data_IF_541046923123
#
_entry.id   IF_541046923123
#
_cell.length_a   1.000
_cell.length_b   1.000
_cell.length_c   1.000
_cell.angle_alpha   90.00
_cell.angle_beta   90.00
_cell.angle_gamma   90.00
#
_symmetry.space_group_name_H-M   'P 1'
#
loop_
_entity.id
_entity.type
_entity.pdbx_description
1 polymer ?
#
# COMPACT_ATOMS: atom_id res chain seq x y z
N UNK A 1 -35.12 -7.44 54.10
CA UNK A 1 -35.20 -6.08 53.41
C UNK A 1 -34.39 -5.37 52.87
N UNK A 2 -33.27 -4.54 53.68
CA UNK A 2 -32.14 -3.33 53.01
C UNK A 2 -30.75 -4.32 52.58
N UNK A 3 -30.43 -5.58 52.18
CA UNK A 3 -30.02 -5.59 51.98
C UNK A 3 -29.78 -6.22 50.51
N UNK A 4 -30.58 -6.14 49.88
CA UNK A 4 -30.77 -6.90 48.20
C UNK A 4 -31.11 -5.24 47.42
N UNK A 5 -31.05 -4.11 47.91
CA UNK A 5 -30.69 -2.87 47.17
C UNK A 5 -29.58 -2.57 47.37
N UNK A 6 -28.73 -2.78 47.89
CA UNK A 6 -27.10 -2.13 47.72
C UNK A 6 -26.29 -3.11 46.92
N UNK A 7 -27.59 -4.26 46.41
CA UNK A 7 -26.53 -5.28 45.55
C UNK A 7 -26.81 -4.81 44.00
N UNK A 8 -27.64 -3.86 44.15
CA UNK A 8 -28.50 -3.70 42.51
C UNK A 8 -27.72 -2.58 42.30
N UNK A 9 -27.29 -1.67 42.96
CA UNK A 9 -26.98 -0.33 43.03
C UNK A 9 -25.13 -0.46 42.45
N UNK A 10 -24.47 -1.60 43.38
CA UNK A 10 -23.12 -2.11 42.79
C UNK A 10 -23.15 -2.75 41.68
N UNK A 11 -23.92 -3.34 41.30
CA UNK A 11 -23.90 -4.04 40.01
C UNK A 11 -24.42 -3.06 38.85
N UNK A 12 -25.70 -2.23 38.79
CA UNK A 12 -25.07 -0.73 37.94
C UNK A 12 -24.12 -0.11 37.68
N UNK A 13 -23.07 0.14 39.00
CA UNK A 13 -22.00 0.67 38.65
C UNK A 13 -21.00 0.26 38.15
N UNK A 14 -20.77 -1.21 38.06
CA UNK A 14 -19.78 -1.97 37.64
C UNK A 14 -20.22 -2.65 36.22
N UNK A 15 -21.43 -1.87 36.24
CA UNK A 15 -21.99 -2.78 34.11
C UNK A 15 -22.90 -1.61 33.55
N UNK A 16 -22.44 -0.57 33.14
CA UNK A 16 -23.61 0.41 32.50
C UNK A 16 -24.22 -0.04 31.30
N UNK A 17 -25.46 -0.04 31.33
CA UNK A 17 -26.31 -0.55 30.30
C UNK A 17 -26.14 -0.27 28.83
N UNK A 18 -26.59 -1.39 28.04
CA UNK A 18 -25.95 -1.47 26.61
C UNK A 18 -26.44 -0.13 25.71
N UNK A 19 -27.22 0.88 26.07
CA UNK A 19 -27.91 2.28 25.63
C UNK A 19 -27.17 3.46 25.31
N UNK A 20 -26.27 3.82 26.29
CA UNK A 20 -25.55 4.73 25.68
C UNK A 20 -23.90 4.65 25.22
N UNK A 21 -23.60 3.99 24.49
CA UNK A 21 -22.59 3.87 24.04
C UNK A 21 -22.62 4.91 22.56
N UNK A 22 -23.05 6.61 22.81
CA UNK A 22 -23.10 7.16 21.88
C UNK A 22 -22.00 8.47 22.37
N UNK A 23 -20.61 8.49 22.33
CA UNK A 23 -19.44 9.06 22.70
C UNK A 23 -18.24 8.42 22.54
N UNK A 24 -17.54 8.16 21.56
CA UNK A 24 -16.11 7.84 21.26
C UNK A 24 -15.24 8.84 22.01
N UNK A 25 -15.22 7.75 23.66
CA UNK A 25 -14.24 8.56 23.91
C UNK A 25 -12.93 8.20 22.90
N UNK A 26 -12.27 9.02 22.39
CA UNK A 26 -11.40 8.37 21.30
C UNK A 26 -9.70 8.15 21.96
N UNK A 27 -9.04 7.62 22.73
CA UNK A 27 -8.01 7.18 22.91
C UNK A 27 -7.02 8.22 22.01
N UNK A 28 -6.22 9.34 22.20
CA UNK A 28 -4.80 10.12 21.77
C UNK A 28 -4.43 9.14 20.67
N UNK A 29 -3.95 9.25 19.89
CA UNK A 29 -3.32 8.50 18.66
C UNK A 29 -1.73 9.02 19.20
N UNK A 30 -0.91 7.86 20.14
CA UNK A 30 0.03 8.42 20.56
C UNK A 30 1.18 8.18 19.31
N UNK A 31 2.46 8.49 19.71
CA UNK A 31 3.64 8.30 18.93
C UNK A 31 3.77 6.91 18.65
N UNK A 32 3.67 6.35 19.42
CA UNK A 32 4.00 4.67 19.86
C UNK A 32 3.24 4.29 18.33
N UNK A 33 1.53 4.23 18.54
CA UNK A 33 0.89 4.21 17.71
C UNK A 33 1.38 4.36 15.82
N UNK A 34 1.67 5.15 16.13
CA UNK A 34 2.25 5.82 14.80
C UNK A 34 3.38 5.22 14.14
N UNK A 35 4.70 4.84 15.00
CA UNK A 35 5.42 4.05 14.74
C UNK A 35 5.03 2.50 14.39
N UNK A 36 4.51 2.03 15.50
CA UNK A 36 3.98 0.57 15.01
C UNK A 36 3.27 0.18 13.89
N UNK A 37 2.20 1.13 13.60
CA UNK A 37 2.12 1.39 12.16
C UNK A 37 3.11 1.55 11.10
N UNK A 38 3.77 2.13 11.39
CA UNK A 38 5.17 2.80 10.57
C UNK A 38 5.84 1.48 10.52
N UNK A 39 6.08 0.11 11.32
CA UNK A 39 6.86 -0.91 11.45
C UNK A 39 5.46 -1.90 10.58
N UNK A 40 4.77 -2.10 10.91
CA UNK A 40 3.82 -3.42 10.68
C UNK A 40 2.80 -3.09 9.43
N UNK A 41 2.48 -2.21 8.90
CA UNK A 41 1.46 -1.80 8.17
C UNK A 41 2.48 -2.05 6.60
N UNK A 42 1.95 -2.23 5.38
CA UNK A 42 2.83 -2.26 4.82
C UNK A 42 2.18 -1.55 3.18
N UNK A 43 0.81 -1.80 3.43
CA UNK A 43 -0.10 -1.32 2.24
C UNK A 43 -1.24 -1.86 2.21
N UNK A 44 -1.73 -2.06 1.17
CA UNK A 44 -2.88 -2.85 0.08
C UNK A 44 -2.62 -4.15 -0.68
N UNK A 45 -4.04 -4.35 -0.40
CA UNK A 45 -4.21 -6.29 -1.37
C UNK A 45 -4.19 -7.17 -0.55
N UNK A 46 -3.65 -8.41 -0.81
CA UNK A 46 -2.81 -9.36 0.17
C UNK A 46 -1.39 -9.96 -0.63
N UNK A 47 -0.71 -10.61 0.47
CA UNK A 47 0.33 -11.17 -0.23
C UNK A 47 0.67 -12.19 -1.23
N UNK A 48 -0.56 -12.84 -1.17
CA UNK A 48 -0.90 -14.21 -2.43
C UNK A 48 -1.37 -13.09 -4.02
N UNK A 49 -1.28 -12.16 -4.19
CA UNK A 49 -1.33 -11.27 -4.95
C UNK A 49 -0.06 -11.36 -6.21
N UNK A 50 -0.74 -12.08 -7.39
CA UNK A 50 0.05 -12.20 -9.22
C UNK A 50 1.14 -10.89 -9.07
N UNK A 51 0.04 -10.17 -8.98
CA UNK A 51 1.26 -8.50 -9.31
C UNK A 51 1.73 -7.40 -8.13
N UNK A 52 2.62 -7.69 -7.35
CA UNK A 52 3.13 -6.71 -6.87
C UNK A 52 3.40 -5.46 -7.18
N UNK A 53 3.49 -4.08 -6.28
CA UNK A 53 4.27 -3.19 -6.67
C UNK A 53 4.51 -2.44 -5.15
N UNK A 54 5.57 -1.94 -5.19
CA UNK A 54 6.25 -1.83 -3.70
C UNK A 54 6.92 -0.35 -4.56
N UNK A 55 6.47 0.68 -3.66
CA UNK A 55 6.98 2.08 -3.82
C UNK A 55 8.18 2.13 -2.40
N UNK A 56 8.60 3.78 -2.71
CA UNK A 56 9.38 4.11 -1.38
C UNK A 56 8.69 4.63 -0.32
N UNK A 57 7.36 4.84 -0.49
CA UNK A 57 6.57 5.48 0.97
C UNK A 57 5.31 5.65 0.56
N UNK A 58 4.36 5.23 1.54
CA UNK A 58 3.24 6.19 1.24
C UNK A 58 2.77 7.61 0.83
N UNK A 59 1.59 7.78 0.10
CA UNK A 59 1.14 9.01 -0.98
C UNK A 59 0.74 10.23 0.27
N UNK A 60 1.51 11.22 0.00
CA UNK A 60 1.06 12.73 0.60
C UNK A 60 -0.36 12.70 1.05
N UNK A 61 -1.14 13.19 2.10
CA UNK A 61 -2.34 13.19 2.20
C UNK A 61 -2.55 14.89 3.03
N UNK A 62 -3.38 15.06 3.36
CA UNK A 62 -4.16 16.15 3.64
C UNK A 62 -3.64 16.62 5.08
N UNK A 63 -3.10 17.76 5.49
CA UNK A 63 -3.39 17.73 7.34
C UNK A 63 -4.63 17.01 8.00
N UNK A 64 -3.71 16.24 8.70
CA UNK A 64 -4.64 15.31 9.18
C UNK A 64 -4.88 13.99 9.30
N UNK A 65 -4.19 13.99 8.24
CA UNK A 65 -4.53 12.16 7.75
C UNK A 65 -4.03 11.51 8.80
N UNK A 66 -2.77 11.41 9.50
CA UNK A 66 -2.43 10.22 10.09
C UNK A 66 -2.57 9.51 11.07
N UNK A 67 -3.36 10.44 12.14
CA UNK A 67 -4.19 9.54 13.16
C UNK A 67 -5.46 9.05 12.49
N UNK A 68 -6.04 9.84 11.13
CA UNK A 68 -7.64 8.50 10.59
C UNK A 68 -6.85 7.21 10.60
N UNK A 69 -5.64 7.24 9.38
CA UNK A 69 -5.22 6.17 9.39
C UNK A 69 -4.74 5.16 10.18
N UNK A 70 -4.33 5.58 11.10
CA UNK A 70 -3.81 5.16 12.24
C UNK A 70 -4.97 3.72 13.13
N UNK A 71 -6.06 5.26 13.17
CA UNK A 71 -7.35 4.66 13.82
C UNK A 71 -7.91 3.77 12.71
N UNK A 72 -8.14 3.95 11.49
CA UNK A 72 -8.35 2.81 10.63
C UNK A 72 -7.82 1.61 10.53
N UNK A 73 -6.28 1.59 10.64
CA UNK A 73 -5.73 0.39 10.66
C UNK A 73 -5.94 -0.88 11.94
N UNK A 74 -6.28 0.13 13.52
CA UNK A 74 -6.75 -0.38 14.70
C UNK A 74 -7.63 -1.01 14.31
N UNK A 75 -8.60 -0.09 13.41
CA UNK A 75 -10.22 -0.77 13.44
C UNK A 75 -10.00 -1.79 12.64
N UNK A 76 -9.24 -2.50 12.02
CA UNK A 76 -8.76 -3.18 10.99
C UNK A 76 -8.37 -4.36 11.57
N UNK A 77 -7.86 -4.18 13.15
CA UNK A 77 -7.20 -5.37 13.44
C UNK A 77 -5.63 -5.19 13.17
N UNK A 78 -4.97 -4.04 13.00
CA UNK A 78 -3.84 -4.06 12.98
C UNK A 78 -3.34 -4.89 11.41
N UNK A 79 -4.06 -5.14 10.41
CA UNK A 79 -3.19 -6.26 9.70
C UNK A 79 -1.80 -5.68 8.80
N UNK A 80 -1.10 -6.70 8.28
CA UNK A 80 0.13 -6.34 7.45
C UNK A 80 -0.37 -5.55 6.26
N UNK A 81 -1.31 -6.26 5.33
CA UNK A 81 -1.68 -5.43 4.26
C UNK A 81 -3.50 -5.16 4.33
N UNK A 82 -3.62 -4.29 3.70
CA UNK A 82 -5.34 -3.98 3.66
C UNK A 82 -5.78 -3.88 2.79
N UNK A 83 -7.71 -4.55 2.73
CA UNK A 83 -8.30 -4.00 1.36
C UNK A 83 -8.00 -2.35 1.20
N UNK A 84 -7.72 -1.95 0.23
CA UNK A 84 -7.47 -0.68 -0.04
C UNK A 84 -8.92 0.21 0.13
N UNK A 85 -10.33 -0.44 -0.19
CA UNK A 85 -10.78 0.59 -0.35
C UNK A 85 -11.66 0.39 1.25
N UNK A 86 -11.64 -0.54 2.03
CA UNK A 86 -11.84 -0.34 3.40
C UNK A 86 -11.24 0.16 3.78
N UNK A 87 -9.67 0.03 3.90
CA UNK A 87 -8.87 1.00 4.91
C UNK A 87 -9.18 2.67 4.46
N UNK A 88 -9.00 3.08 3.22
CA UNK A 88 -9.83 4.24 2.65
C UNK A 88 -11.31 4.54 3.11
N UNK A 89 -11.96 4.14 2.88
CA UNK A 89 -13.42 5.17 3.60
C UNK A 89 -13.35 4.51 5.55
N UNK A 90 -12.47 3.59 6.26
CA UNK A 90 -12.35 3.94 7.56
C UNK A 90 -11.03 5.21 7.80
N UNK A 91 -9.85 5.38 6.85
CA UNK A 91 -9.98 6.60 7.16
C UNK A 91 -10.01 8.16 6.63
N UNK A 92 -11.66 7.60 6.33
CA UNK A 92 -12.49 9.14 5.85
C UNK A 92 -12.04 9.59 4.30
N UNK A 93 -11.16 8.51 3.48
CA UNK A 93 -10.60 8.73 2.10
C UNK A 93 -11.94 7.92 1.08
N UNK A 94 -13.12 8.69 0.80
CA UNK A 94 -13.90 8.56 0.06
C UNK A 94 -13.71 9.17 -1.34
N UNK A 95 -12.68 9.52 -1.71
CA UNK A 95 -12.84 10.66 -3.07
C UNK A 95 -12.25 10.12 -4.26
N UNK A 96 -11.69 8.74 -3.85
CA UNK A 96 -11.12 7.77 -4.75
C UNK A 96 -11.92 6.38 -5.42
N UNK A 97 -13.12 6.57 -4.33
CA UNK A 97 -14.14 5.45 -4.83
C UNK A 97 -15.72 5.74 -5.30
N UNK A 98 -15.36 7.14 -5.71
CA UNK A 98 -16.74 7.31 -6.50
C UNK A 98 -17.09 7.03 -7.65
N UNK A 99 -18.04 6.79 -7.73
CA UNK A 99 -18.78 6.85 -9.69
C UNK A 99 -17.88 7.00 -10.56
N UNK A 100 -17.01 8.27 -10.35
CA UNK A 100 -15.87 8.76 -10.89
C UNK A 100 -14.91 8.99 -11.17
N UNK A 101 -14.18 8.43 -10.05
CA UNK A 101 -12.88 8.63 -9.12
C UNK A 101 -11.84 9.53 -9.99
N UNK A 102 -11.08 10.55 -9.45
CA UNK A 102 -9.91 11.25 -9.64
C UNK A 102 -8.88 9.82 -9.69
N UNK A 103 -8.07 9.70 -11.04
CA UNK A 103 -7.05 9.01 -11.18
C UNK A 103 -6.15 9.54 -9.92
N UNK A 104 -5.12 8.32 -9.14
CA UNK A 104 -4.27 8.69 -8.66
C UNK A 104 -2.40 8.57 -9.68
N UNK A 105 -2.12 9.69 -9.76
CA UNK A 105 -0.90 9.71 -10.50
C UNK A 105 -0.18 8.43 -10.58
N UNK A 106 0.62 7.92 -9.23
CA UNK A 106 1.44 7.14 -9.27
C UNK A 106 0.73 5.78 -9.67
N UNK A 107 -1.03 5.47 -9.11
CA UNK A 107 -1.43 4.44 -9.47
C UNK A 107 -1.93 3.79 -10.82
N UNK A 108 -2.28 4.98 -11.22
CA UNK A 108 -2.38 5.40 -12.61
C UNK A 108 -1.23 5.01 -13.86
N UNK A 109 0.06 4.84 -13.77
CA UNK A 109 0.98 4.31 -14.42
C UNK A 109 1.06 2.92 -14.44
N UNK A 110 1.30 2.47 -12.53
CA UNK A 110 1.73 1.51 -12.65
C UNK A 110 0.23 0.20 -13.54
N UNK A 111 -1.39 0.69 -13.33
CA UNK A 111 -1.97 0.33 -13.99
C UNK A 111 -2.19 0.16 -15.15
N UNK A 112 -1.66 1.53 -16.00
CA UNK A 112 -1.18 1.53 -17.68
C UNK A 112 0.00 0.61 -17.88
N UNK A 113 0.58 0.38 -17.11
CA UNK A 113 1.91 -0.83 -17.14
C UNK A 113 1.26 -2.03 -17.29
N UNK A 114 0.79 -2.35 -16.06
CA UNK A 114 -0.47 -3.83 -15.94
C UNK A 114 -1.42 -4.20 -16.79
N UNK A 115 -2.21 -3.13 -17.31
CA UNK A 115 -3.03 -3.01 -18.52
C UNK A 115 -2.70 -3.82 -20.05
N UNK A 116 -1.27 -2.78 -19.88
CA UNK A 116 -0.54 -3.21 -21.08
C UNK A 116 0.13 -4.40 -21.23
N UNK A 117 0.55 -4.84 -19.82
CA UNK A 117 1.26 -6.27 -20.30
C UNK A 117 -0.21 -7.60 -20.52
N UNK A 118 -0.86 -6.83 -19.96
CA UNK A 118 -2.54 -8.28 -19.84
C UNK A 118 -3.02 -7.92 -20.99
N UNK A 119 -2.46 -6.74 -21.97
CA UNK A 119 -3.50 -6.68 -22.87
C UNK A 119 -4.97 -6.05 -22.60
N UNK A 120 -5.27 -5.32 -21.46
CA UNK A 120 -6.41 -5.38 -21.74
C UNK A 120 -6.55 -3.83 -21.34
N UNK A 121 -7.88 -3.05 -21.64
CA UNK A 121 -7.99 -1.52 -21.99
C UNK A 121 -7.26 -0.71 -21.12
N UNK A 122 -6.91 0.27 -21.49
CA UNK A 122 -5.75 1.01 -20.66
C UNK A 122 -6.17 2.48 -20.72
N UNK A 123 -7.39 2.91 -21.25
CA UNK A 123 -8.16 3.95 -21.57
C UNK A 123 -8.49 4.39 -20.14
N UNK A 124 -8.23 5.90 -19.80
CA UNK A 124 -8.96 6.95 -18.43
C UNK A 124 -9.70 6.27 -17.61
N UNK A 125 -10.93 5.44 -18.29
CA UNK A 125 -12.22 5.63 -17.84
C UNK A 125 -12.10 3.74 -17.36
N UNK A 126 -11.54 3.18 -18.30
CA UNK A 126 -11.02 1.47 -17.95
C UNK A 126 -10.12 1.95 -16.72
N UNK A 127 -9.13 2.37 -17.11
CA UNK A 127 -8.48 2.70 -15.38
C UNK A 127 -9.07 3.50 -14.08
N UNK A 128 -9.88 4.27 -14.22
CA UNK A 128 -11.16 4.48 -13.22
C UNK A 128 -11.67 3.53 -12.45
N UNK A 129 -12.52 2.40 -13.53
CA UNK A 129 -13.27 1.53 -12.75
C UNK A 129 -12.27 0.97 -12.11
N UNK A 130 -10.93 0.09 -12.60
CA UNK A 130 -9.94 -0.58 -12.39
C UNK A 130 -9.46 -0.17 -10.86
N UNK A 131 -9.39 1.32 -10.51
CA UNK A 131 -9.06 2.09 -9.67
C UNK A 131 -9.54 1.48 -8.31
N UNK A 132 -11.18 2.05 -8.41
CA UNK A 132 -12.09 1.97 -7.53
C UNK A 132 -12.37 0.53 -7.53
N UNK A 133 -12.49 -0.17 -8.20
CA UNK A 133 -13.00 -1.74 -8.17
C UNK A 133 -11.80 -2.95 -7.80
N UNK A 134 -10.82 -2.80 -7.94
CA UNK A 134 -9.90 -3.76 -8.46
C UNK A 134 -8.57 -3.43 -7.87
N UNK A 135 -7.90 -1.97 -7.54
CA UNK A 135 -6.65 -1.76 -7.64
C UNK A 135 -6.47 -1.84 -5.52
N UNK A 136 -5.53 -2.91 -5.48
CA UNK A 136 -5.11 -2.96 -3.84
C UNK A 136 -6.38 -3.97 -3.19
N UNK A 137 -7.35 -4.30 -3.57
CA UNK A 137 -8.43 -4.85 -3.11
C UNK A 137 -8.22 -6.15 -2.34
N UNK A 138 -8.49 -7.08 -1.57
CA UNK A 138 -8.55 -8.31 -0.71
C UNK A 138 -8.41 -9.50 -1.96
N UNK A 139 -9.64 -9.05 -2.45
CA UNK A 139 -9.63 -10.52 -3.68
C UNK A 139 -9.59 -9.92 -5.06
N UNK A 140 -8.57 -8.83 -4.85
CA UNK A 140 -8.46 -8.65 -6.20
C UNK A 140 -6.77 -9.09 -6.64
N UNK A 141 -6.50 -8.38 -8.12
CA UNK A 141 -5.17 -9.12 -8.23
C UNK A 141 -3.67 -8.63 -8.04
N UNK A 142 -3.64 -7.00 -7.21
CA UNK A 142 -2.63 -6.69 -7.26
C UNK A 142 -2.37 -6.22 -5.58
N UNK A 143 -1.21 -6.26 -5.07
CA UNK A 143 -0.53 -6.15 -3.56
C UNK A 143 0.37 -4.92 -3.73
N UNK A 144 0.10 -3.89 -3.31
CA UNK A 144 0.53 -2.71 -3.44
C UNK A 144 0.99 -1.94 -2.14
N UNK A 145 2.32 -1.98 -2.18
CA UNK A 145 3.04 -1.76 -0.86
C UNK A 145 3.72 -0.87 -0.73
N UNK A 146 4.41 -0.54 0.34
CA UNK A 146 5.72 0.51 0.26
C UNK A 146 6.93 0.29 1.37
N UNK A 147 8.21 0.41 0.71
CA UNK A 147 9.64 0.13 1.51
C UNK A 147 9.38 0.99 3.01
N UNK A 148 8.73 1.85 2.96
CA UNK A 148 8.67 2.78 3.81
C UNK A 148 7.38 2.96 4.82
N UNK A 149 7.19 2.65 6.04
CA UNK A 149 5.34 2.64 6.79
C UNK A 149 5.49 4.07 7.10
N UNK A 150 6.05 5.22 6.91
CA UNK A 150 6.19 6.91 7.02
C UNK A 150 5.17 7.47 5.62
N UNK A 151 4.75 7.90 5.61
CA UNK A 151 4.76 8.75 4.65
C UNK A 151 5.58 9.81 4.09
N UNK A 152 5.35 9.97 2.93
CA UNK A 152 5.80 11.34 2.65
C UNK A 152 5.99 12.52 2.68
N UNK A 153 7.30 13.46 2.60
CA UNK A 153 7.49 14.84 3.28
C UNK A 153 6.55 15.84 2.86
N UNK A 154 5.98 16.51 4.40
CA UNK A 154 5.12 17.26 4.39
C UNK A 154 4.53 17.39 5.66
N UNK A 155 4.93 16.95 6.84
CA UNK A 155 4.57 17.14 8.28
C UNK A 155 5.67 17.41 8.88
N UNK A 156 6.05 18.56 9.63
CA UNK A 156 7.39 19.55 10.09
C UNK A 156 8.17 18.65 10.71
N UNK A 157 8.04 17.15 10.87
CA UNK A 157 8.57 16.27 11.81
C UNK A 157 9.26 15.57 10.94
N UNK A 158 10.78 15.32 11.79
CA UNK A 158 12.08 14.41 11.41
C UNK A 158 11.85 13.22 10.96
N UNK A 159 11.42 12.62 10.15
CA UNK A 159 10.60 11.54 9.83
C UNK A 159 11.85 10.37 9.72
N UNK A 160 12.36 9.57 10.55
CA UNK A 160 13.84 8.65 10.65
C UNK A 160 12.91 7.52 9.67
N UNK A 161 12.99 7.13 8.40
CA UNK A 161 12.84 6.20 7.31
C UNK A 161 13.56 5.76 7.41
N UNK A 162 14.40 5.48 8.07
CA UNK A 162 15.69 4.24 8.11
C UNK A 162 15.26 3.38 9.50
N UNK A 163 14.45 3.77 10.39
CA UNK A 163 14.53 3.35 11.38
C UNK A 163 13.58 1.93 11.38
N UNK A 164 12.73 1.62 10.28
CA UNK A 164 12.39 0.26 10.17
C UNK A 164 12.91 -0.31 8.99
N UNK A 165 13.71 0.41 8.21
CA UNK A 165 13.94 -0.42 6.57
C UNK A 165 14.53 -1.73 6.41
N UNK A 166 15.12 -2.01 7.34
CA UNK A 166 16.21 -3.20 7.68
C UNK A 166 15.08 -4.36 7.31
N UNK A 167 14.17 -4.49 8.83
CA UNK A 167 12.87 -5.34 8.81
C UNK A 167 12.49 -5.27 7.72
N UNK A 168 11.65 -4.51 7.44
CA UNK A 168 10.74 -4.18 6.23
C UNK A 168 11.43 -4.91 5.02
N UNK A 169 12.44 -4.37 4.22
CA UNK A 169 13.04 -5.31 3.83
C UNK A 169 13.06 -6.77 3.93
N UNK A 170 13.31 -7.33 5.08
CA UNK A 170 13.63 -8.77 5.35
C UNK A 170 11.87 -9.07 5.00
N UNK A 171 10.91 -8.75 5.75
CA UNK A 171 10.01 -8.91 5.92
C UNK A 171 9.41 -9.25 4.54
N UNK A 172 9.39 -8.34 3.29
CA UNK A 172 8.76 -7.90 2.14
C UNK A 172 9.64 -9.08 1.27
N UNK A 173 10.95 -9.28 2.00
CA UNK A 173 11.99 -10.53 1.27
C UNK A 173 10.86 -12.17 1.06
N UNK A 174 10.88 -12.13 2.82
CA UNK A 174 10.41 -13.59 2.78
C UNK A 174 8.67 -14.16 2.67
N UNK A 175 7.79 -12.57 2.76
CA UNK A 175 6.88 -12.89 1.79
C UNK A 175 6.87 -13.01 0.25
N UNK A 176 8.26 -12.31 -0.47
CA UNK A 176 8.44 -12.47 -1.50
C UNK A 176 8.52 -14.02 -2.09
N UNK A 177 9.57 -14.35 -1.17
CA UNK A 177 10.02 -15.77 -1.23
C UNK A 177 9.00 -16.78 -1.40
N UNK A 178 7.74 -16.92 -0.11
CA UNK A 178 6.65 -17.89 0.16
C UNK A 178 5.69 -17.64 -0.79
N UNK A 179 5.24 -16.54 -1.48
CA UNK A 179 4.44 -16.15 -2.17
C UNK A 179 4.49 -16.36 -3.54
N UNK A 180 5.82 -16.15 -3.82
CA UNK A 180 5.90 -15.97 -5.24
C UNK A 180 5.47 -15.52 -6.31
N UNK A 181 4.93 -14.14 -6.29
CA UNK A 181 4.18 -13.52 -7.44
C UNK A 181 4.74 -13.48 -8.75
N UNK A 182 3.75 -13.70 -9.26
CA UNK A 182 3.82 -13.47 -10.99
C UNK A 182 5.00 -12.55 -11.58
N UNK A 183 4.42 -11.57 -11.08
CA UNK A 183 5.59 -9.78 -11.11
C UNK A 183 5.49 -9.22 -9.61
N UNK A 184 6.87 -8.88 -9.73
CA UNK A 184 7.07 -7.57 -8.80
C UNK A 184 8.02 -6.32 -9.57
N UNK A 185 6.82 -5.16 -9.46
CA UNK A 185 7.28 -3.58 -10.11
C UNK A 185 7.74 -2.82 -9.28
N UNK A 186 9.39 -2.29 -8.78
CA UNK A 186 9.88 -1.55 -7.24
C UNK A 186 10.00 -0.69 -8.36
N UNK A 187 9.23 1.13 -8.15
CA UNK A 187 9.33 1.75 -8.46
C UNK A 187 10.14 2.67 -7.62
N UNK A 188 10.86 3.89 -7.99
CA UNK A 188 11.61 5.03 -7.74
C UNK A 188 13.19 4.31 -7.88
N UNK A 189 13.71 5.03 -8.29
CA UNK A 189 15.36 3.93 -9.06
C UNK A 189 16.14 4.46 -7.77
N UNK A 190 16.15 5.82 -7.17
CA UNK A 190 17.16 6.31 -6.14
C UNK A 190 16.97 5.23 -5.15
N UNK A 191 16.01 4.29 -4.89
CA UNK A 191 15.61 3.36 -3.73
C UNK A 191 16.59 1.83 -4.34
N UNK A 192 17.26 1.75 -5.28
CA UNK A 192 17.43 0.49 -5.65
C UNK A 192 18.40 -0.46 -4.58
N UNK A 193 19.79 0.56 -4.40
CA UNK A 193 20.22 -0.02 -3.12
C UNK A 193 19.61 -1.03 -2.61
N UNK A 194 18.29 -0.56 -1.83
CA UNK A 194 17.43 -1.52 -0.61
C UNK A 194 16.33 -2.48 -2.04
N UNK A 195 15.86 -2.57 -2.91
CA UNK A 195 15.45 -3.27 -3.50
C UNK A 195 16.02 -4.54 -3.54
N UNK A 196 17.47 -3.92 -4.19
CA UNK A 196 18.25 -5.27 -4.40
C UNK A 196 18.52 -5.79 -3.08
N UNK A 197 18.32 -5.59 -2.01
CA UNK A 197 18.28 -6.46 -0.62
C UNK A 197 17.43 -7.09 -0.37
N UNK A 198 16.02 -7.12 -1.41
CA UNK A 198 14.99 -7.65 -1.48
C UNK A 198 14.95 -8.84 -2.13
N UNK A 199 15.63 -8.84 -3.07
CA UNK A 199 15.41 -9.32 -4.80
C UNK A 199 17.21 -9.84 -5.26
N UNK A 200 17.97 -9.30 -4.21
CA UNK A 200 19.85 -10.13 -4.73
C UNK A 200 20.01 -9.04 -5.95
N UNK A 201 21.07 -9.29 -6.37
CA UNK A 201 21.71 -8.57 -7.60
C UNK A 201 20.64 -7.84 -9.04
N UNK A 202 20.20 -6.92 -9.10
CA UNK A 202 19.30 -6.95 -10.79
C UNK A 202 20.53 -7.21 -11.94
N UNK A 203 20.69 -7.83 -12.29
CA UNK A 203 21.83 -8.26 -13.64
C UNK A 203 21.90 -7.56 -14.72
N UNK A 204 20.35 -6.66 -15.05
CA UNK A 204 20.15 -6.76 -16.35
C UNK A 204 19.53 -5.19 -16.50
N UNK A 205 20.40 -4.26 -16.64
CA UNK A 205 19.82 -2.87 -16.85
C UNK A 205 19.03 -2.36 -18.37
N UNK A 206 17.70 -2.08 -18.73
CA UNK A 206 17.63 -1.81 -19.44
C UNK A 206 17.37 -0.05 -20.23
N UNK A 207 17.65 0.43 -20.96
CA UNK A 207 16.75 2.04 -21.28
C UNK A 207 15.73 1.62 -21.77
N UNK A 208 14.63 2.13 -21.08
CA UNK A 208 13.55 2.45 -22.15
C UNK A 208 13.08 3.24 -22.17
N UNK A 209 12.51 4.24 -23.13
CA UNK A 209 12.11 5.70 -23.05
C UNK A 209 13.12 6.51 -22.90
N UNK A 210 13.94 6.59 -22.61
CA UNK A 210 15.14 7.20 -22.08
C UNK A 210 15.33 7.19 -20.23
N UNK A 211 14.75 6.09 -19.81
CA UNK A 211 15.05 5.97 -18.29
C UNK A 211 15.48 4.34 -18.15
N UNK A 212 16.28 4.51 -17.00
CA UNK A 212 16.57 2.89 -16.83
C UNK A 212 15.49 2.13 -16.36
N UNK A 213 15.78 0.88 -16.26
CA UNK A 213 14.95 -0.01 -15.96
C UNK A 213 15.78 -1.45 -15.81
N UNK A 214 16.11 -1.88 -14.26
CA UNK A 214 16.60 -3.27 -14.04
C UNK A 214 15.45 -4.66 -13.75
N UNK A 215 15.94 -5.69 -14.55
CA UNK A 215 15.29 -6.91 -14.57
C UNK A 215 16.21 -7.89 -13.91
N UNK A 216 15.64 -8.04 -12.69
CA UNK A 216 15.74 -9.84 -12.39
C UNK A 216 15.14 -10.77 -12.51
N UNK A 217 15.48 -12.18 -11.68
CA UNK A 217 14.48 -13.12 -11.52
C UNK A 217 14.81 -13.56 -10.30
N UNK A 218 13.69 -13.89 -9.23
CA UNK A 218 13.66 -14.43 -8.07
C UNK A 218 12.53 -15.46 -7.73
N UNK A 219 13.87 -16.57 -8.24
CA UNK A 219 12.53 -17.88 -8.86
C UNK A 219 11.80 -17.79 -9.42
N UNK A 220 10.43 -18.12 -9.29
CA UNK A 220 9.32 -17.58 -10.19
C UNK A 220 8.70 -16.11 -10.38
N UNK A 221 9.11 -15.33 -9.70
CA UNK A 221 8.94 -14.00 -9.83
C UNK A 221 10.08 -13.15 -10.73
N UNK A 222 9.19 -12.29 -11.56
CA UNK A 222 10.22 -11.81 -12.92
C UNK A 222 9.81 -10.07 -12.01
N UNK A 223 10.88 -9.49 -12.05
CA UNK A 223 11.39 -8.32 -11.33
C UNK A 223 11.57 -7.12 -11.86
N UNK A 224 10.93 -5.77 -11.69
CA UNK A 224 11.38 -5.08 -12.61
C UNK A 224 11.55 -3.76 -11.31
N UNK A 225 12.76 -3.09 -11.53
CA UNK A 225 13.60 -1.73 -10.33
C UNK A 225 13.29 -0.52 -11.80
N UNK A 226 12.50 0.11 -11.27
CA UNK A 226 12.07 1.26 -12.34
C UNK A 226 12.27 2.84 -12.18
N UNK A 227 11.87 4.16 -12.94
CA UNK A 227 11.86 5.34 -12.27
C UNK A 227 10.44 4.93 -11.76
N UNK A 228 10.27 6.33 -10.57
CA UNK A 228 8.75 6.91 -10.84
C UNK A 228 8.16 7.07 -10.90
N UNK A 229 7.08 6.87 -10.95
CA UNK A 229 5.52 6.89 -11.81
C UNK A 229 5.66 8.58 -12.17
N UNK A 230 5.97 9.74 -11.51
CA UNK A 230 5.92 10.79 -11.62
C UNK A 230 6.93 11.77 -11.24
N UNK A 231 8.24 10.63 -12.18
CA UNK A 231 9.39 11.39 -12.20
C UNK A 231 9.63 12.40 -13.55
N UNK A 232 9.98 13.84 -13.81
CA UNK A 232 10.16 14.59 -14.34
C UNK A 232 10.61 14.03 -15.54
N UNK A 233 9.59 13.73 -16.64
CA UNK A 233 10.08 13.74 -17.94
C UNK A 233 9.00 12.13 -18.61
N UNK A 234 9.28 11.14 -17.44
CA UNK A 234 8.38 9.96 -17.68
C UNK A 234 7.10 10.20 -18.51
N UNK A 235 7.02 9.71 -19.09
CA UNK A 235 5.53 9.50 -20.03
C UNK A 235 4.62 8.47 -20.39
N UNK A 236 3.58 8.36 -20.57
CA UNK A 236 2.79 6.90 -20.55
C UNK A 236 3.39 5.87 -21.61
N UNK A 237 4.53 6.46 -22.53
CA UNK A 237 4.77 5.53 -23.63
C UNK A 237 5.58 4.60 -22.88
N UNK A 238 6.62 5.06 -21.85
CA UNK A 238 7.23 4.70 -20.86
C UNK A 238 6.71 3.39 -20.63
N UNK A 239 5.70 3.92 -20.01
CA UNK A 239 4.89 2.41 -19.14
C UNK A 239 4.50 1.75 -19.68
N UNK A 240 3.38 1.83 -20.88
CA UNK A 240 3.43 1.22 -21.75
C UNK A 240 4.58 0.15 -22.56
N UNK A 241 5.99 0.64 -23.31
CA UNK A 241 6.93 -0.12 -23.76
C UNK A 241 7.15 -1.56 -22.38
N UNK A 242 7.05 -0.85 -21.30
CA UNK A 242 7.93 -1.73 -20.35
C UNK A 242 6.67 -2.80 -20.00
N UNK A 243 5.46 -2.35 -20.12
CA UNK A 243 4.56 -3.40 -20.01
C UNK A 243 4.54 -4.66 -21.21
N UNK A 244 4.70 -3.74 -22.35
CA UNK A 244 5.01 -4.86 -23.63
C UNK A 244 6.35 -5.70 -23.17
N UNK A 245 7.44 -5.17 -22.64
CA UNK A 245 8.46 -6.03 -22.19
C UNK A 245 8.42 -7.22 -21.23
N UNK A 246 7.34 -6.42 -20.24
CA UNK A 246 7.25 -7.75 -19.22
C UNK A 246 5.92 -8.79 -19.20
N UNK A 247 5.39 -8.95 -20.88
CA UNK A 247 4.47 -10.02 -21.17
C UNK A 247 5.34 -11.34 -21.33
N UNK A 248 4.45 -12.42 -20.60
CA UNK A 248 4.66 -13.47 -20.74
C UNK A 248 5.23 -14.09 -21.68
N UNK A 249 6.47 -14.40 -22.10
CA UNK A 249 6.81 -14.82 -23.67
C UNK A 249 5.93 -16.42 -23.54
N UNK A 250 5.03 -16.70 -24.60
CA UNK A 250 4.22 -17.57 -25.35
C UNK A 250 5.15 -19.07 -25.20
N UNK A 251 5.41 -19.79 -24.32
CA UNK A 251 5.64 -20.83 -24.37
C UNK A 251 5.46 -21.78 -25.81
#
# INVERSE_FOLDING_TARGET
MKLFQNIQKVLELLWPSKSNLSMTSRVPISEELVLEKARCFYGYGHWGAPYWFLGPEEGKHEPGDQSQRVRAWLDLGKPEVCDCQEFHRKAGITKHYSSTPPLVPTWRALMLLLGTMKNIPTENDALRRYQRDRWGMKDGETCVIELSGLPAKGFHIKQNRAQFREERIKTIRERMLSNQPSLCVMYGWGNKPHYEQIVGDAARIEQIDGFPAAFAEVGRTTVVITTHPTAKGVTNRYWQELGVRLRPKRR
#
